data_IF_510667911192
#
_entry.id   IF_510667911192
#
_cell.length_a   1.000
_cell.length_b   1.000
_cell.length_c   1.000
_cell.angle_alpha   90.00
_cell.angle_beta   90.00
_cell.angle_gamma   90.00
#
_symmetry.space_group_name_H-M   'P 1'
#
loop_
_entity.id
_entity.type
_entity.pdbx_description
1 polymer ?
#
# COMPACT_ATOMS: atom_id res chain seq x y z
N UNK A 1 12.12 -16.26 -21.33
CA UNK A 1 12.50 -15.27 -20.80
C UNK A 1 11.06 -14.70 -20.21
N UNK A 2 11.30 -14.45 -18.57
CA UNK A 2 9.97 -14.26 -17.89
C UNK A 2 10.01 -12.82 -18.51
N UNK A 3 9.25 -12.31 -18.56
CA UNK A 3 8.90 -10.62 -18.36
C UNK A 3 8.40 -10.40 -16.66
N UNK A 4 9.47 -9.67 -16.39
CA UNK A 4 9.45 -8.84 -15.10
C UNK A 4 8.95 -7.79 -15.63
N UNK A 5 7.28 -7.63 -15.03
CA UNK A 5 6.17 -6.85 -15.17
C UNK A 5 7.17 -6.12 -14.06
N UNK A 6 7.09 -4.91 -14.31
CA UNK A 6 7.91 -3.99 -13.65
C UNK A 6 6.57 -3.11 -13.44
N UNK A 7 6.24 -3.43 -11.99
CA UNK A 7 5.05 -2.83 -11.33
C UNK A 7 5.18 -1.63 -10.72
N UNK A 8 5.42 -0.61 -12.39
CA UNK A 8 5.11 1.08 -12.15
C UNK A 8 4.13 1.38 -11.95
N UNK A 9 3.04 1.08 -10.68
CA UNK A 9 2.39 1.77 -10.54
C UNK A 9 3.31 3.48 -10.13
N UNK A 10 2.61 4.11 -10.29
CA UNK A 10 3.41 5.75 -10.31
C UNK A 10 3.05 5.90 -9.37
N UNK A 11 3.33 5.11 -7.83
CA UNK A 11 3.24 5.43 -6.86
C UNK A 11 4.39 6.76 -6.34
N UNK A 12 3.41 8.09 -6.05
CA UNK A 12 4.74 9.03 -5.87
C UNK A 12 4.53 9.38 -4.58
N UNK A 13 6.09 9.14 -3.81
CA UNK A 13 6.85 8.62 -2.83
C UNK A 13 6.92 10.31 -1.96
N UNK A 14 5.50 10.28 -1.55
CA UNK A 14 5.37 11.62 -0.13
C UNK A 14 6.46 11.05 0.94
N UNK A 15 6.54 10.00 1.28
CA UNK A 15 6.84 9.38 2.22
C UNK A 15 7.91 10.10 2.78
N UNK A 16 9.29 10.74 1.95
CA UNK A 16 9.85 11.50 2.50
C UNK A 16 9.69 12.99 2.67
N UNK A 17 9.06 13.59 1.99
CA UNK A 17 7.97 15.26 2.69
C UNK A 17 7.26 15.15 3.79
N UNK A 18 6.86 13.59 4.45
CA UNK A 18 5.72 13.29 5.54
C UNK A 18 6.79 13.04 6.50
N UNK A 19 7.73 12.62 6.53
CA UNK A 19 8.78 12.46 6.94
C UNK A 19 9.46 13.36 7.67
N UNK A 20 9.69 14.35 6.68
CA UNK A 20 10.47 15.68 6.93
C UNK A 20 9.76 16.63 8.16
N UNK A 21 8.43 16.78 7.91
CA UNK A 21 6.93 17.49 8.32
C UNK A 21 6.73 17.11 9.69
N UNK A 22 6.22 15.51 9.92
CA UNK A 22 5.64 15.03 11.01
C UNK A 22 6.38 14.01 11.50
N UNK A 23 7.88 13.52 11.41
CA UNK A 23 8.47 12.47 11.50
C UNK A 23 7.70 10.76 11.39
N UNK A 24 8.62 10.44 11.86
CA UNK A 24 8.43 8.85 12.01
C UNK A 24 7.15 7.77 12.87
N UNK A 25 6.99 9.16 13.58
CA UNK A 25 5.64 8.80 14.13
C UNK A 25 4.26 9.24 13.63
N UNK A 26 4.19 10.49 12.83
CA UNK A 26 3.28 10.91 11.98
C UNK A 26 3.72 10.14 10.47
N UNK A 27 4.46 9.45 10.20
CA UNK A 27 4.43 8.58 9.09
C UNK A 27 3.65 7.19 9.61
N UNK A 28 3.66 6.83 10.65
CA UNK A 28 3.49 4.97 10.93
C UNK A 28 1.89 5.77 11.23
N UNK A 29 1.40 6.83 12.05
CA UNK A 29 0.18 7.00 11.44
C UNK A 29 -0.70 7.24 10.97
N UNK A 30 -0.07 7.94 9.95
CA UNK A 30 -0.43 7.99 8.36
C UNK A 30 -0.94 7.11 7.79
N UNK A 31 0.04 5.98 7.92
CA UNK A 31 -0.20 4.34 7.13
C UNK A 31 -1.04 3.77 7.81
N UNK A 32 -1.12 3.87 8.97
CA UNK A 32 -2.42 3.07 9.83
C UNK A 32 -3.99 4.33 9.53
N UNK A 33 -3.97 5.42 9.13
CA UNK A 33 -4.87 6.09 9.15
C UNK A 33 -5.49 5.71 7.59
N UNK A 34 -4.43 5.24 6.33
CA UNK A 34 -4.74 4.61 5.06
C UNK A 34 -5.13 3.31 5.58
N UNK A 35 -4.73 2.63 5.87
CA UNK A 35 -5.30 1.26 6.02
C UNK A 35 -6.31 1.37 6.27
N UNK A 36 -7.03 1.84 7.92
CA UNK A 36 -8.19 1.75 7.88
C UNK A 36 -9.30 2.83 6.53
N UNK A 37 -8.98 3.36 5.93
CA UNK A 37 -9.77 3.97 4.99
C UNK A 37 -9.80 2.88 4.43
N UNK A 38 -9.06 1.77 3.87
CA UNK A 38 -8.66 0.66 2.72
C UNK A 38 -9.58 -0.85 3.13
N UNK A 39 -9.49 -1.19 4.43
CA UNK A 39 -9.57 -1.92 5.00
C UNK A 39 -11.74 -2.44 4.91
N UNK A 40 -11.80 -3.35 4.56
CA UNK A 40 -12.74 -4.01 5.10
C UNK A 40 -13.46 -3.87 6.61
N UNK A 41 -14.49 -3.45 6.85
CA UNK A 41 -15.09 -3.09 8.48
C UNK A 41 -14.95 -4.52 8.96
N UNK A 42 -15.43 -5.32 8.31
CA UNK A 42 -16.24 -6.56 9.13
C UNK A 42 -15.00 -7.59 9.57
N UNK A 43 -13.84 -7.84 7.62
CA UNK A 43 -13.09 -8.51 8.54
C UNK A 43 -11.71 -7.41 8.84
N UNK A 44 -11.66 -6.22 9.32
CA UNK A 44 -10.43 -6.15 9.58
C UNK A 44 -9.43 -5.82 8.73
N UNK A 45 -9.27 -5.95 7.38
CA UNK A 45 -8.45 -6.40 6.70
C UNK A 45 -8.35 -5.66 5.04
N UNK A 46 -7.44 -5.24 4.78
CA UNK A 46 -7.99 -4.87 2.92
C UNK A 46 -7.86 -6.55 2.16
N UNK A 47 -9.17 -6.28 1.85
CA UNK A 47 -9.60 -7.68 0.70
C UNK A 47 -9.17 -6.76 -0.89
N UNK A 48 -9.46 -8.15 -1.91
CA UNK A 48 -9.61 -7.36 -3.27
C UNK A 48 -10.91 -6.06 -3.66
N UNK A 49 -11.72 -6.79 -2.89
CA UNK A 49 -13.33 -5.92 -2.77
C UNK A 49 -13.19 -4.72 -2.28
N UNK A 50 -12.62 -4.68 -1.02
CA UNK A 50 -12.44 -3.44 -0.30
C UNK A 50 -11.65 -2.25 -0.70
N UNK A 51 -10.35 -3.06 -1.68
CA UNK A 51 -9.29 -2.35 -1.89
C UNK A 51 -10.09 -1.27 -2.79
N UNK A 52 -10.40 -2.29 -3.90
CA UNK A 52 -11.06 -1.84 -4.99
C UNK A 52 -12.38 -0.76 -5.15
N UNK A 53 -12.89 -0.94 -3.74
CA UNK A 53 -14.22 -0.65 -3.79
C UNK A 53 -13.79 1.03 -3.38
N UNK A 54 -12.75 1.28 -2.18
CA UNK A 54 -12.37 2.40 -1.65
C UNK A 54 -11.59 3.12 -2.07
N UNK A 55 -10.92 2.45 -3.56
CA UNK A 55 -9.51 3.13 -4.39
C UNK A 55 -10.45 3.93 -5.07
N UNK A 56 -11.75 3.39 -5.98
CA UNK A 56 -12.63 4.00 -6.35
C UNK A 56 -13.33 5.52 -5.65
N UNK A 57 -13.39 5.53 -4.49
CA UNK A 57 -14.03 6.22 -3.54
C UNK A 57 -13.25 7.16 -3.42
N UNK A 58 -11.56 7.17 -3.34
CA UNK A 58 -10.59 8.27 -2.93
C UNK A 58 -10.48 8.37 -4.48
N UNK A 59 -10.88 8.28 -5.12
CA UNK A 59 -10.57 9.26 -6.87
C UNK A 59 -9.05 8.34 -7.31
N UNK A 60 -8.61 6.96 -6.69
CA UNK A 60 -8.18 6.09 -7.70
C UNK A 60 -8.55 4.88 -8.55
N UNK A 61 -9.76 5.42 -8.97
CA UNK A 61 -10.72 5.14 -10.03
C UNK A 61 -9.54 4.53 -11.53
N UNK A 62 -8.46 4.34 -11.71
CA UNK A 62 -7.75 4.20 -12.44
C UNK A 62 -6.96 2.54 -12.41
N UNK A 63 -6.86 2.29 -10.92
CA UNK A 63 -6.68 1.00 -10.53
C UNK A 63 -7.58 -0.16 -11.37
N UNK A 64 -6.83 -1.26 -12.20
CA UNK A 64 -7.37 -1.60 -12.36
C UNK A 64 -7.37 -3.50 -11.82
N UNK A 65 -8.01 -4.48 -12.23
CA UNK A 65 -8.64 -5.42 -11.05
C UNK A 65 -7.25 -6.25 -10.97
N UNK A 66 -6.05 -6.10 -12.24
CA UNK A 66 -4.70 -6.88 -12.16
C UNK A 66 -4.21 -6.19 -11.04
N UNK A 67 -4.36 -4.82 -11.41
CA UNK A 67 -2.79 -4.03 -10.60
C UNK A 67 -3.27 -4.37 -8.98
N UNK A 68 -4.59 -4.68 -8.84
CA UNK A 68 -5.60 -4.58 -7.25
C UNK A 68 -4.75 -5.94 -6.79
N UNK A 69 -5.04 -6.83 -7.57
CA UNK A 69 -4.48 -8.13 -7.47
C UNK A 69 -2.87 -8.35 -7.29
N UNK A 70 -2.14 -7.64 -7.55
CA UNK A 70 -0.71 -7.77 -7.92
C UNK A 70 -0.34 -7.03 -6.53
N UNK A 71 -1.37 -5.95 -6.11
CA UNK A 71 -0.87 -5.53 -4.85
C UNK A 71 -0.76 -6.33 -3.55
N UNK A 72 -2.17 -6.93 -3.65
CA UNK A 72 -2.36 -7.90 -2.23
C UNK A 72 -1.14 -9.04 -2.60
N UNK A 73 -1.02 -9.63 -3.83
CA UNK A 73 -0.08 -10.56 -4.03
C UNK A 73 1.30 -10.30 -3.67
N UNK A 74 1.71 -8.83 -3.57
CA UNK A 74 2.95 -8.46 -3.65
C UNK A 74 3.11 -8.03 -1.97
N UNK A 75 2.30 -7.80 -1.18
CA UNK A 75 2.13 -7.47 0.31
C UNK A 75 1.59 -9.10 1.11
N UNK A 76 1.10 -9.29 0.39
CA UNK A 76 0.68 -10.85 1.38
C UNK A 76 1.46 -11.29 2.21
N UNK A 77 1.94 -11.58 2.94
CA UNK A 77 3.00 -12.34 3.63
C UNK A 77 3.09 -13.96 4.09
N UNK A 78 1.66 -13.93 4.56
CA UNK A 78 1.27 -14.97 5.24
C UNK A 78 0.12 -15.89 4.05
N UNK A 79 -0.14 -15.34 2.98
CA UNK A 79 -0.90 -16.09 2.16
C UNK A 79 -2.51 -15.95 2.28
N UNK A 80 -2.93 -15.52 2.95
CA UNK A 80 -4.58 -15.29 3.30
C UNK A 80 -5.34 -14.56 1.83
N UNK A 81 -4.79 -13.95 1.29
CA UNK A 81 -5.11 -13.52 0.48
C UNK A 81 -5.95 -11.94 0.54
N UNK A 82 -4.91 -11.34 1.39
CA UNK A 82 -5.62 -9.91 2.00
C UNK A 82 -4.24 -9.62 2.34
N UNK A 83 -4.41 -8.24 2.95
CA UNK A 83 -3.51 -7.77 3.70
C UNK A 83 -4.22 -7.01 5.23
N UNK A 84 -3.24 -7.74 6.34
CA UNK A 84 -2.96 -6.67 7.40
C UNK A 84 -2.44 -5.60 7.35
N UNK A 85 -2.44 -4.91 8.62
CA UNK A 85 -1.71 -4.01 8.71
C UNK A 85 -0.37 -3.79 8.84
N UNK A 86 0.03 -4.60 8.72
CA UNK A 86 1.56 -4.76 9.20
C UNK A 86 2.55 -4.87 7.99
N UNK A 87 1.23 -5.91 7.12
CA UNK A 87 1.82 -6.33 5.46
C UNK A 87 1.74 -5.18 4.71
N UNK A 88 0.23 -4.34 4.95
CA UNK A 88 0.38 -3.38 4.10
C UNK A 88 1.11 -1.96 4.64
N UNK A 89 1.59 -2.04 5.56
CA UNK A 89 2.80 -0.55 6.24
C UNK A 89 4.22 -1.25 5.16
N UNK A 90 4.17 -2.62 5.52
CA UNK A 90 6.00 -3.18 4.79
C UNK A 90 5.65 -2.74 3.43
N UNK A 91 4.56 -3.09 2.57
CA UNK A 91 4.16 -2.94 1.19
C UNK A 91 4.73 -1.26 0.66
N UNK A 92 3.52 -0.42 1.47
CA UNK A 92 4.04 0.73 1.79
C UNK A 92 5.29 1.51 1.60
N UNK A 93 6.45 0.51 2.33
CA UNK A 93 8.02 1.05 2.76
C UNK A 93 8.30 0.72 1.42
N UNK A 94 8.46 -0.56 0.80
CA UNK A 94 8.93 -0.51 -0.07
C UNK A 94 8.64 -0.55 -1.36
N UNK A 95 7.50 0.33 -1.21
CA UNK A 95 7.26 0.95 -2.84
C UNK A 95 7.59 2.92 -2.56
N UNK A 96 8.21 2.88 -1.62
CA UNK A 96 8.98 3.98 -1.26
C UNK A 96 10.69 3.81 -1.73
N UNK A 97 11.36 4.39 -2.54
CA UNK A 97 12.67 4.44 -2.64
C UNK A 97 12.99 4.95 -1.75
N UNK A 98 12.43 6.30 -1.84
CA UNK A 98 13.31 7.52 -0.69
C UNK A 98 13.23 7.33 0.52
N UNK A 99 12.48 6.30 0.81
CA UNK A 99 12.54 5.69 2.42
C UNK A 99 13.62 4.76 2.39
N UNK A 100 13.82 3.81 1.27
CA UNK A 100 15.14 2.67 1.40
C UNK A 100 16.56 3.24 1.44
N UNK A 101 16.50 4.41 0.73
CA UNK A 101 17.92 5.33 0.56
C UNK A 101 18.48 5.84 2.01
N UNK A 102 17.64 5.87 2.67
CA UNK A 102 17.73 5.97 4.04
C UNK A 102 18.34 5.55 5.03
N UNK A 103 17.96 4.34 4.81
CA UNK A 103 18.26 2.67 5.93
C UNK A 103 19.96 2.45 5.71
N UNK A 104 21.44 3.20 5.16
CA UNK A 104 22.23 3.05 5.50
C UNK A 104 22.88 3.36 6.82
#
# INVERSE_FOLDING_TARGET
MEEVVDIVVDFEDYFPSMMERYGAEGLVTELCNGFRLLMDGERGLITFESLKTKSMVLGLSDLKDEEIACMLSEGDLDGDGALNQAEFCILMFRLSPGLLMYAQ
#
